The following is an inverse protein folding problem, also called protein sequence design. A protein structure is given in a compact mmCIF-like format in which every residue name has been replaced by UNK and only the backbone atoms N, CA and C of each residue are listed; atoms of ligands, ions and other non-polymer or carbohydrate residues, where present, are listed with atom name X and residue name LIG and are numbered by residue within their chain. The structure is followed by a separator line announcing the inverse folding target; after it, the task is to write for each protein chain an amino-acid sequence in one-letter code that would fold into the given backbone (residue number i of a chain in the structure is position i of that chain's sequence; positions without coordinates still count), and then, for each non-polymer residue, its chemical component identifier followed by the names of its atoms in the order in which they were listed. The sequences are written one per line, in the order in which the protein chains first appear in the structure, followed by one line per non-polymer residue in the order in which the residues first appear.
data_IF_435921793033
#
_entry.id   IF_435921793033
#
_cell.length_a   1.000
_cell.length_b   1.000
_cell.length_c   1.000
_cell.angle_alpha   90.00
_cell.angle_beta   90.00
_cell.angle_gamma   90.00
#
_symmetry.space_group_name_H-M   'P 1'
#
loop_
_entity.id
_entity.type
_entity.pdbx_description
1 polymer ?
#
# COMPACT_ATOMS: atom_id res chain seq x y z
N UNK A 1 20.10 -19.09 -9.53
CA UNK A 1 20.91 -19.53 -10.47
C UNK A 1 22.41 -19.31 -9.99
N UNK A 2 23.63 -19.89 -10.58
CA UNK A 2 24.63 -19.62 -9.52
C UNK A 2 25.90 -18.48 -10.68
N UNK A 3 26.10 -17.30 -10.28
CA UNK A 3 27.21 -16.61 -11.33
C UNK A 3 28.50 -16.91 -11.74
N UNK A 4 29.19 -16.77 -12.78
CA UNK A 4 30.61 -17.02 -13.07
C UNK A 4 31.55 -17.10 -12.57
N UNK A 5 31.44 -16.19 -10.92
CA UNK A 5 32.03 -16.69 -9.67
C UNK A 5 31.84 -17.47 -8.57
N UNK A 6 30.82 -18.38 -9.00
CA UNK A 6 30.39 -19.31 -7.97
C UNK A 6 29.78 -18.93 -6.47
N UNK A 7 29.67 -17.68 -6.68
CA UNK A 7 28.58 -17.47 -5.42
C UNK A 7 27.36 -17.39 -5.76
N UNK A 8 26.63 -17.98 -4.31
CA UNK A 8 24.99 -18.10 -4.59
C UNK A 8 24.81 -16.81 -4.85
N UNK A 9 24.16 -16.36 -5.41
CA UNK A 9 23.27 -14.85 -5.40
C UNK A 9 21.97 -15.38 -4.71
N UNK A 10 21.81 -15.49 -3.60
CA UNK A 10 20.83 -14.85 -2.27
C UNK A 10 19.69 -14.44 -2.47
N UNK A 11 19.78 -13.10 -2.71
CA UNK A 11 19.06 -12.07 -3.02
C UNK A 11 17.96 -12.77 -4.67
N UNK A 12 17.07 -13.34 -4.68
CA UNK A 12 16.07 -13.39 -5.41
C UNK A 12 15.72 -11.99 -5.97
N UNK A 13 16.55 -11.58 -7.37
CA UNK A 13 15.61 -10.65 -7.57
C UNK A 13 14.21 -11.19 -8.04
N UNK A 14 13.69 -10.47 -7.51
CA UNK A 14 11.92 -10.03 -8.22
C UNK A 14 11.86 -10.89 -9.55
N UNK A 15 12.04 -12.44 -10.23
CA UNK A 15 12.76 -12.71 -11.63
C UNK A 15 11.51 -11.79 -12.09
N UNK A 16 12.42 -10.89 -13.26
CA UNK A 16 12.10 -10.25 -14.59
C UNK A 16 11.00 -11.42 -14.99
N UNK A 17 9.60 -11.62 -14.73
CA UNK A 17 8.46 -12.57 -14.75
C UNK A 17 7.78 -11.56 -15.79
N UNK A 18 8.10 -11.99 -17.30
CA UNK A 18 7.09 -11.11 -18.70
C UNK A 18 5.49 -11.65 -17.87
N UNK A 19 5.09 -10.32 -18.15
CA UNK A 19 3.31 -9.97 -17.49
C UNK A 19 2.80 -11.82 -18.16
N UNK A 20 1.76 -11.75 -17.70
CA UNK A 20 1.06 -13.56 -18.46
C UNK A 20 0.49 -13.30 -19.23
N UNK A 21 -0.74 -14.03 -19.91
CA UNK A 21 -1.29 -13.71 -21.48
C UNK A 21 -2.66 -12.89 -20.70
N UNK A 22 -3.06 -13.49 -19.50
CA UNK A 22 -4.48 -12.13 -18.92
C UNK A 22 -3.66 -10.83 -18.74
N UNK A 23 -2.76 -10.48 -17.96
CA UNK A 23 -2.31 -9.51 -17.74
C UNK A 23 -2.08 -8.73 -19.38
N UNK A 24 -1.46 -9.34 -19.93
CA UNK A 24 -1.20 -8.35 -21.68
C UNK A 24 -2.15 -8.36 -21.83
N UNK A 25 -3.67 -9.17 -22.26
CA UNK A 25 -5.01 -9.01 -22.79
C UNK A 25 -5.70 -7.78 -21.77
N UNK A 26 -5.73 -8.32 -20.64
CA UNK A 26 -6.74 -6.87 -19.91
C UNK A 26 -6.03 -5.54 -20.17
N UNK A 27 -4.34 -5.71 -20.07
CA UNK A 27 -4.00 -4.52 -20.45
C UNK A 27 -4.08 -3.88 -21.80
N UNK A 28 -3.69 -4.57 -22.83
CA UNK A 28 -4.55 -4.44 -24.29
C UNK A 28 -5.93 -3.86 -24.66
N UNK A 29 -6.61 -4.51 -23.78
CA UNK A 29 -8.15 -3.99 -24.07
C UNK A 29 -8.23 -2.80 -23.12
N UNK A 30 -7.45 -2.13 -22.09
CA UNK A 30 -7.82 -1.24 -21.66
C UNK A 30 -7.58 0.35 -22.41
N UNK A 31 -6.32 -0.17 -23.17
CA UNK A 31 -5.60 0.66 -24.29
C UNK A 31 -6.56 0.29 -25.76
N UNK A 32 -7.05 -0.58 -26.35
CA UNK A 32 -7.82 -0.59 -27.51
C UNK A 32 -9.62 0.15 -27.43
N UNK A 33 -9.78 -0.14 -26.02
CA UNK A 33 -10.86 0.63 -25.67
C UNK A 33 -11.25 2.12 -25.17
N UNK A 34 -10.11 2.56 -25.30
CA UNK A 34 -9.64 3.76 -25.04
C UNK A 34 -9.12 4.78 -23.82
N UNK A 35 -9.24 3.73 -22.83
CA UNK A 35 -8.65 4.19 -21.63
C UNK A 35 -7.54 4.49 -21.48
N UNK A 36 -7.14 6.11 -21.91
CA UNK A 36 -6.27 6.48 -22.45
C UNK A 36 -5.97 8.01 -21.50
N UNK A 37 -6.93 8.53 -21.18
CA UNK A 37 -7.07 9.84 -20.72
C UNK A 37 -7.02 9.73 -18.91
N UNK A 38 -6.48 11.14 -18.67
CA UNK A 38 -6.32 11.72 -17.83
C UNK A 38 -7.36 10.94 -17.00
N UNK A 39 -7.59 10.97 -15.37
CA UNK A 39 -8.56 10.43 -14.32
C UNK A 39 -8.39 11.68 -13.32
N UNK A 40 -9.26 11.66 -12.40
CA UNK A 40 -9.11 12.19 -11.56
C UNK A 40 -8.13 12.03 -10.49
N UNK A 41 -7.51 12.56 -9.66
CA UNK A 41 -5.87 12.25 -8.77
C UNK A 41 -5.89 11.28 -8.03
N UNK A 42 -7.03 11.08 -7.30
CA UNK A 42 -6.96 9.58 -6.51
C UNK A 42 -7.24 8.24 -7.21
N UNK A 43 -7.69 8.73 -8.50
CA UNK A 43 -7.54 7.31 -9.66
C UNK A 43 -9.24 7.48 -10.22
N UNK A 44 -9.14 5.94 -10.72
CA UNK A 44 -10.44 6.00 -11.15
C UNK A 44 -11.75 5.02 -10.16
N UNK A 45 -12.60 6.28 -9.75
CA UNK A 45 -13.81 5.67 -9.45
C UNK A 45 -14.17 3.69 -8.43
N UNK A 46 -14.12 3.39 -9.87
CA UNK A 46 -14.86 1.96 -10.02
C UNK A 46 -13.49 1.01 -9.26
N UNK A 47 -12.26 1.26 -9.65
CA UNK A 47 -10.97 0.66 -9.09
C UNK A 47 -10.79 1.09 -7.48
N UNK A 48 -11.06 2.51 -7.29
CA UNK A 48 -10.97 3.11 -5.61
C UNK A 48 -12.02 2.03 -4.86
N UNK A 49 -13.39 1.78 -5.61
CA UNK A 49 -14.35 1.35 -4.78
C UNK A 49 -13.77 -0.81 -4.56
N UNK A 50 -13.12 -1.10 -5.89
CA UNK A 50 -12.20 -2.50 -5.62
C UNK A 50 -11.32 -2.35 -4.64
N UNK A 51 -10.90 -1.64 -4.97
CA UNK A 51 -9.22 -1.13 -3.62
C UNK A 51 -9.39 -1.45 -2.61
N UNK A 52 -10.72 -0.40 -2.34
CA UNK A 52 -11.26 -0.72 -0.72
C UNK A 52 -11.95 -1.67 -0.82
N UNK A 53 -12.63 -2.45 -1.03
CA UNK A 53 -13.10 -4.42 -1.07
C UNK A 53 -12.31 -5.00 -0.61
N UNK A 54 -10.98 -4.99 -1.48
CA UNK A 54 -9.79 -5.59 -1.90
C UNK A 54 -8.90 -5.71 -0.17
N UNK A 55 -8.97 -4.09 0.23
CA UNK A 55 -7.68 -4.06 1.43
C UNK A 55 -8.98 -4.00 2.94
N UNK A 56 -9.65 -3.77 3.13
CA UNK A 56 -10.55 -4.64 3.85
C UNK A 56 -10.21 -6.17 4.16
N UNK A 57 -10.54 -6.88 3.03
CA UNK A 57 -10.21 -7.79 3.29
C UNK A 57 -8.93 -8.72 3.86
N UNK A 58 -7.95 -8.14 3.77
CA UNK A 58 -6.64 -7.88 3.93
C UNK A 58 -6.50 -7.09 5.07
N UNK A 59 -7.30 -6.80 5.87
CA UNK A 59 -7.09 -6.23 7.20
C UNK A 59 -6.80 -4.76 7.29
N UNK A 60 -7.12 -3.68 6.75
CA UNK A 60 -7.24 -2.78 6.71
C UNK A 60 -9.02 -1.79 6.52
N UNK A 61 -8.70 -2.13 7.72
CA UNK A 61 -10.68 -1.58 8.40
C UNK A 61 -10.92 -0.09 8.09
N UNK A 62 -12.38 0.01 7.62
CA UNK A 62 -12.86 1.27 7.62
C UNK A 62 -12.29 1.69 6.10
N UNK A 63 -11.75 1.32 5.05
CA UNK A 63 -10.81 1.50 3.65
C UNK A 63 -12.60 2.05 2.93
N UNK A 64 -12.56 3.29 2.42
CA UNK A 64 -13.63 3.48 1.59
C UNK A 64 -13.42 3.93 0.40
N UNK A 65 -14.35 3.84 -1.03
CA UNK A 65 -13.51 4.33 -2.23
C UNK A 65 -13.18 6.02 -1.84
N UNK A 66 -13.98 6.94 -1.10
CA UNK A 66 -13.51 8.31 -0.75
C UNK A 66 -12.27 8.69 -0.11
N UNK A 67 -11.51 7.53 0.59
CA UNK A 67 -10.65 7.63 1.42
C UNK A 67 -9.59 6.94 1.00
N UNK A 68 -9.50 6.36 -0.22
CA UNK A 68 -8.24 5.14 -0.45
C UNK A 68 -7.95 6.27 -2.18
N UNK A 69 -6.39 6.32 -2.25
CA UNK A 69 -5.93 7.07 -3.31
C UNK A 69 -4.89 6.04 -4.08
N UNK A 70 -5.34 5.58 -5.30
CA UNK A 70 -4.53 4.75 -6.19
C UNK A 70 -3.40 5.64 -6.47
N UNK A 71 -1.87 4.97 -6.34
CA UNK A 71 -0.60 5.34 -6.40
C UNK A 71 0.32 4.69 -7.53
N UNK A 72 1.30 5.22 -7.96
CA UNK A 72 2.01 4.61 -9.29
C UNK A 72 3.21 3.53 -8.37
N UNK A 73 2.66 2.63 -7.61
CA UNK A 73 3.43 1.88 -6.75
C UNK A 73 3.84 2.38 -5.57
N UNK A 74 3.89 1.25 -4.44
CA UNK A 74 4.15 1.59 -3.18
C UNK A 74 4.46 2.16 -2.66
N UNK A 75 6.26 2.54 -3.42
CA UNK A 75 7.38 4.02 -3.15
C UNK A 75 6.22 5.17 -3.44
N UNK A 76 5.92 5.33 -4.66
CA UNK A 76 4.69 6.65 -4.47
C UNK A 76 4.03 6.73 -3.24
N UNK A 77 3.58 5.48 -2.78
CA UNK A 77 2.31 5.72 -1.62
C UNK A 77 3.61 6.36 0.00
N UNK A 78 4.09 5.45 -0.36
CA UNK A 78 5.29 6.02 0.87
C UNK A 78 5.93 7.18 0.82
N UNK A 79 6.35 7.27 -0.07
CA UNK A 79 6.48 9.04 -0.12
C UNK A 79 5.48 9.71 -0.07
N UNK A 80 4.09 10.11 -0.22
CA UNK A 80 3.38 10.79 -0.54
C UNK A 80 3.08 11.01 1.00
N UNK A 81 2.55 9.81 1.85
CA UNK A 81 2.08 9.55 3.08
C UNK A 81 3.18 9.98 4.03
N UNK A 82 4.42 10.20 4.01
CA UNK A 82 5.32 10.39 4.94
C UNK A 82 5.38 11.93 4.50
N UNK A 83 5.63 12.19 3.66
CA UNK A 83 5.47 13.64 3.12
C UNK A 83 4.01 14.51 3.71
N UNK A 84 2.94 14.11 4.25
CA UNK A 84 2.01 14.70 4.61
C UNK A 84 1.87 14.29 5.94
N UNK A 85 2.59 13.48 6.56
CA UNK A 85 2.30 13.49 8.14
C UNK A 85 3.28 14.16 8.71
N UNK A 86 4.60 13.86 7.97
CA UNK A 86 5.89 13.92 8.59
C UNK A 86 6.06 16.09 8.19
N UNK A 87 6.94 16.54 9.31
CA UNK A 87 7.53 17.51 9.25
C UNK A 87 8.91 17.81 8.84
N UNK A 88 9.24 18.70 8.04
CA UNK A 88 10.81 18.77 7.41
C UNK A 88 11.60 18.98 9.38
N UNK A 89 12.45 18.28 9.37
CA UNK A 89 13.29 18.57 11.11
C UNK A 89 12.95 17.51 11.94
N UNK A 90 11.51 17.10 11.55
CA UNK A 90 10.93 16.47 12.38
C UNK A 90 11.39 14.86 12.71
N UNK A 91 11.26 14.17 13.29
CA UNK A 91 11.42 13.16 13.91
C UNK A 91 10.52 11.97 13.56
N UNK A 92 11.15 10.59 12.47
CA UNK A 92 10.22 9.68 12.57
C UNK A 92 11.41 8.06 13.12
N UNK A 93 10.14 7.52 13.86
CA UNK A 93 10.89 6.44 14.23
C UNK A 93 10.42 5.31 13.46
N UNK A 94 11.24 4.66 13.15
CA UNK A 94 11.41 2.88 12.02
C UNK A 94 12.13 1.97 12.56
N UNK A 95 11.36 1.05 12.51
CA UNK A 95 12.44 0.06 12.87
C UNK A 95 13.20 -0.67 12.52
N UNK A 96 14.72 -0.85 12.90
CA UNK A 96 15.59 -1.45 12.29
C UNK A 96 15.87 -2.49 11.36
N UNK A 97 14.28 -3.41 11.30
CA UNK A 97 14.82 -4.60 10.43
C UNK A 97 13.51 -3.78 9.91
N UNK A 98 13.53 -2.83 8.36
CA UNK A 98 12.41 -2.41 7.75
C UNK A 98 12.74 -2.06 6.20
N UNK A 99 11.66 -1.85 5.32
CA UNK A 99 12.78 -1.90 3.85
C UNK A 99 12.89 -0.43 4.22
N UNK A 100 14.33 -0.17 3.16
CA UNK A 100 14.90 0.91 3.31
C UNK A 100 14.19 2.38 2.70
N UNK A 101 12.67 1.67 1.96
CA UNK A 101 12.22 2.86 0.97
C UNK A 101 11.33 4.13 1.95
N UNK A 102 11.31 3.43 3.14
CA UNK A 102 10.42 4.36 4.38
C UNK A 102 11.44 5.26 4.68
N UNK A 103 12.63 4.83 4.80
CA UNK A 103 13.86 5.81 5.77
C UNK A 103 14.72 6.75 4.19
N UNK A 104 14.32 6.66 3.05
CA UNK A 104 14.55 6.79 2.09
C UNK A 104 13.47 8.33 1.87
N UNK A 105 12.18 8.32 1.76
CA UNK A 105 11.05 8.87 1.99
C UNK A 105 11.37 10.43 3.16
N UNK A 106 11.69 9.48 3.87
CA UNK A 106 11.35 10.54 5.16
C UNK A 106 12.79 11.28 4.94
N UNK A 107 13.92 10.80 4.50
CA UNK A 107 15.23 11.86 4.64
C UNK A 107 15.10 12.85 3.05
N UNK A 108 13.97 12.72 2.32
CA UNK A 108 13.42 13.24 1.06
C UNK A 108 12.83 15.00 1.95
N UNK A 109 12.75 14.51 2.64
CA UNK A 109 11.07 15.45 3.74
C UNK A 109 12.25 16.34 4.29
N UNK A 110 13.88 15.78 5.20
CA UNK A 110 14.62 16.24 5.50
C UNK A 110 14.46 16.14 7.52
N UNK A 111 13.55 14.92 7.30
CA UNK A 111 13.15 14.41 8.78
C UNK A 111 14.46 13.46 9.52
N UNK A 112 14.24 13.92 10.76
CA UNK A 112 15.34 12.44 11.04
C UNK A 112 15.36 11.44 11.26
N UNK A 113 15.68 10.56 10.75
CA UNK A 113 15.12 9.11 10.93
C UNK A 113 15.61 8.70 12.21
N UNK A 114 15.14 7.59 13.47
CA UNK A 114 14.99 7.26 14.10
C UNK A 114 15.18 5.87 14.41
N UNK A 115 16.30 5.42 14.40
CA UNK A 115 15.93 3.44 14.00
C UNK A 115 15.72 3.18 15.22
N UNK A 116 14.56 2.30 15.72
CA UNK A 116 14.46 1.68 17.00
C UNK A 116 14.44 0.04 16.97
N UNK A 117 15.30 -0.24 18.14
CA UNK A 117 15.36 -1.56 18.26
C UNK A 117 14.34 -2.35 17.50
N UNK A 118 14.47 -3.94 17.46
CA UNK A 118 13.67 -4.79 17.10
C UNK A 118 13.88 -6.08 17.81
N UNK A 119 12.93 -6.67 17.96
CA UNK A 119 12.94 -8.01 18.82
C UNK A 119 13.94 -9.01 17.89
N UNK A 120 15.27 -9.71 18.62
CA UNK A 120 15.91 -10.34 17.86
C UNK A 120 15.04 -11.71 17.01
N UNK A 121 14.04 -12.46 17.60
CA UNK A 121 13.57 -13.46 16.56
C UNK A 121 12.27 -13.07 15.77
N UNK A 122 11.64 -12.34 15.86
CA UNK A 122 10.67 -11.80 15.26
C UNK A 122 10.83 -10.45 14.31
N UNK A 123 12.06 -9.99 14.57
CA UNK A 123 12.22 -8.59 13.65
C UNK A 123 11.45 -7.26 13.49
N UNK A 124 10.41 -7.33 14.58
CA UNK A 124 9.52 -6.87 14.67
C UNK A 124 9.92 -5.66 15.82
N UNK A 125 9.06 -4.66 15.50
CA UNK A 125 9.26 -3.49 17.21
C UNK A 125 8.55 -3.76 18.02
N UNK A 126 9.37 -4.40 19.51
CA UNK A 126 8.67 -5.12 20.22
C UNK A 126 7.49 -3.76 21.14
N UNK A 127 6.25 -4.49 21.81
CA UNK A 127 5.70 -3.51 22.41
C UNK A 127 6.11 -2.35 23.55
N UNK A 128 7.09 -2.88 24.04
CA UNK A 128 7.90 -1.59 24.96
C UNK A 128 8.58 -0.96 24.57
N UNK A 129 8.91 -1.06 23.08
CA UNK A 129 10.11 -0.16 22.29
C UNK A 129 9.49 0.63 21.55
N UNK A 130 7.36 0.97 21.57
CA UNK A 130 6.80 1.73 21.40
C UNK A 130 6.76 2.56 22.50
N UNK A 131 6.99 2.38 23.51
CA UNK A 131 7.03 3.40 24.66
C UNK A 131 8.01 4.00 25.46
N UNK A 132 9.45 3.37 24.54
CA UNK A 132 10.68 4.02 24.20
C UNK A 132 10.52 5.48 24.23
N UNK A 133 11.34 6.33 25.05
CA UNK A 133 11.76 7.60 24.77
C UNK A 133 12.22 8.04 23.52
N UNK A 134 12.93 7.41 22.29
CA UNK A 134 12.59 7.71 21.21
C UNK A 134 11.38 7.48 20.34
N UNK A 135 10.97 6.75 20.59
CA UNK A 135 9.62 6.26 19.86
C UNK A 135 8.27 7.65 20.59
N UNK A 136 8.39 8.20 21.96
CA UNK A 136 7.46 8.88 22.62
C UNK A 136 8.53 10.36 22.15
N UNK A 137 9.60 10.60 21.53
CA UNK A 137 9.82 11.89 21.02
C UNK A 137 9.47 12.52 19.26
N UNK A 138 9.53 11.16 18.79
CA UNK A 138 9.05 11.17 17.11
C UNK A 138 6.85 11.27 17.61
N UNK A 139 7.09 12.43 16.07
CA UNK A 139 5.41 12.27 16.09
C UNK A 139 4.72 11.31 14.19
N UNK A 140 5.74 10.82 14.10
CA UNK A 140 5.19 9.43 13.02
C UNK A 140 6.36 8.03 13.77
N UNK A 141 5.42 7.16 13.29
CA UNK A 141 6.34 5.96 13.31
C UNK A 141 5.58 5.36 11.80
N UNK A 142 6.73 4.92 11.27
CA UNK A 142 6.98 3.66 10.22
C UNK A 142 6.41 2.37 10.60
N UNK A 143 5.92 1.68 10.10
CA UNK A 143 5.55 -0.14 10.21
C UNK A 143 5.07 -0.77 8.95
N UNK A 144 5.51 -2.19 9.27
CA UNK A 144 5.41 -3.38 8.41
C UNK A 144 4.38 -4.11 8.46
N UNK A 145 3.44 -4.53 8.64
CA UNK A 145 2.61 -5.53 8.84
C UNK A 145 2.08 -6.49 7.83
N UNK A 146 2.44 -7.32 7.54
CA UNK A 146 3.57 -7.83 7.60
C UNK A 146 4.75 -7.40 7.70
N UNK A 147 5.85 -7.95 7.96
CA UNK A 147 7.30 -7.26 8.26
C UNK A 147 7.53 -7.60 6.60
N UNK A 148 8.24 -6.58 5.79
CA UNK A 148 9.12 -7.03 4.70
C UNK A 148 10.63 -8.07 4.80
N UNK A 149 10.89 -8.03 5.91
CA UNK A 149 12.41 -8.39 6.04
C UNK A 149 12.00 -10.07 6.53
N UNK A 150 11.08 -9.89 7.44
CA UNK A 150 11.15 -11.37 8.60
C UNK A 150 10.00 -11.88 8.08
N UNK A 151 8.64 -11.80 6.85
CA UNK A 151 7.67 -11.94 7.21
C UNK A 151 6.47 -12.02 8.49
N UNK A 152 7.51 -11.40 9.46
CA UNK A 152 6.59 -11.52 10.88
C UNK A 152 5.74 -10.33 10.74
N UNK A 153 4.47 -11.01 11.58
CA UNK A 153 2.88 -10.17 11.95
C UNK A 153 2.97 -9.90 13.20
N UNK A 154 2.47 -8.25 13.33
CA UNK A 154 1.98 -7.97 14.67
C UNK A 154 0.61 -8.66 15.13
N UNK A 155 0.57 -8.96 16.29
CA UNK A 155 -1.27 -9.58 16.71
C UNK A 155 -2.09 -8.21 16.73
N UNK A 156 -2.83 -8.93 17.08
CA UNK A 156 -3.94 -8.12 17.45
C UNK A 156 -4.00 -7.17 18.42
N UNK A 157 -3.02 -7.42 19.36
CA UNK A 157 -3.04 -7.09 21.06
C UNK A 157 -2.88 -5.40 20.77
N UNK A 158 -1.82 -5.87 19.83
CA UNK A 158 -0.80 -4.70 19.12
C UNK A 158 -1.65 -3.70 18.39
N UNK A 159 -2.47 -3.49 18.68
CA UNK A 159 -3.74 -2.33 18.31
C UNK A 159 -3.39 -0.89 19.85
N UNK A 160 -3.82 -1.72 21.27
CA UNK A 160 -3.74 -0.77 22.08
C UNK A 160 -2.39 -0.07 22.51
N UNK A 161 -1.42 -0.35 21.74
CA UNK A 161 0.02 0.38 21.99
C UNK A 161 -0.08 1.31 20.27
N UNK A 162 -0.48 1.66 19.43
CA UNK A 162 -1.16 2.12 18.18
C UNK A 162 -2.05 3.36 18.69
N UNK A 163 -3.33 2.84 19.27
CA UNK A 163 -4.25 3.36 19.73
C UNK A 163 -3.42 4.38 20.64
N UNK A 164 -3.07 4.34 21.77
CA UNK A 164 -1.75 5.08 22.68
C UNK A 164 -1.05 6.26 22.03
N UNK A 165 -0.60 5.49 21.36
CA UNK A 165 0.32 6.58 20.18
C UNK A 165 -0.50 7.62 19.63
N UNK A 166 -1.43 7.11 18.76
CA UNK A 166 -2.27 7.99 18.10
C UNK A 166 -3.10 8.85 18.99
N UNK A 167 -3.88 8.67 19.99
CA UNK A 167 -4.29 9.49 20.98
C UNK A 167 -3.69 10.77 21.31
N UNK A 168 -2.18 10.68 21.27
CA UNK A 168 -1.64 11.72 21.29
C UNK A 168 -1.34 12.83 19.98
N UNK A 169 -2.15 12.65 18.80
CA UNK A 169 -2.21 13.31 17.90
C UNK A 169 -1.07 13.31 17.15
N UNK A 170 -0.39 11.72 17.06
CA UNK A 170 0.94 11.42 16.52
C UNK A 170 0.08 10.28 15.24
N UNK A 171 0.84 10.37 14.04
CA UNK A 171 0.92 9.64 13.19
C UNK A 171 1.72 8.15 13.13
N UNK A 172 0.70 7.24 12.38
CA UNK A 172 1.33 5.83 11.71
C UNK A 172 1.17 5.89 10.33
N UNK A 173 2.09 5.32 10.14
CA UNK A 173 1.84 4.73 8.44
C UNK A 173 2.57 3.08 8.82
N UNK A 174 1.59 2.55 7.74
CA UNK A 174 1.59 1.40 8.10
C UNK A 174 1.56 0.23 6.13
N UNK A 175 2.64 -0.10 6.23
CA UNK A 175 2.45 -1.11 5.20
C UNK A 175 2.11 -2.45 5.23
N UNK A 176 0.79 -2.15 4.25
CA UNK A 176 0.09 -3.62 4.27
C UNK A 176 0.50 -4.50 3.10
N UNK A 177 1.40 -3.93 2.37
CA UNK A 177 1.43 -4.50 1.11
C UNK A 177 1.76 -6.63 0.82
N UNK A 178 2.14 -6.68 2.00
CA UNK A 178 2.11 -8.47 1.90
C UNK A 178 1.31 -9.14 2.91
N UNK A 179 0.48 -8.62 3.11
CA UNK A 179 -1.32 -9.36 3.58
C UNK A 179 -1.91 -9.94 3.02
N UNK A 180 -2.07 -10.10 1.85
CA UNK A 180 -2.58 -10.74 1.01
C UNK A 180 -1.62 -11.98 0.87
N UNK A 181 -0.66 -11.79 1.07
CA UNK A 181 -0.26 -13.45 0.85
C UNK A 181 0.23 -14.06 2.20
N UNK A 182 -0.21 -13.77 3.10
CA UNK A 182 -1.08 -15.11 4.42
C UNK A 182 -2.09 -15.45 4.44
N UNK A 183 -1.91 -16.53 4.91
CA UNK A 183 -3.17 -17.78 5.07
C UNK A 183 -4.54 -17.22 5.64
N UNK A 184 -4.46 -16.27 6.77
CA UNK A 184 -5.22 -15.71 7.67
C UNK A 184 -4.77 -14.59 7.96
N UNK A 185 -5.92 -13.83 7.65
CA UNK A 185 -5.50 -12.03 8.60
C UNK A 185 -6.10 -12.10 10.07
N UNK A 186 -6.65 -13.15 10.52
CA UNK A 186 -7.73 -12.93 11.80
C UNK A 186 -7.01 -12.49 13.21
N UNK A 187 -5.93 -13.22 13.40
CA UNK A 187 -5.20 -12.80 14.51
C UNK A 187 -3.75 -11.51 14.30
N UNK A 188 -4.17 -10.92 13.17
CA UNK A 188 -3.46 -10.15 12.94
C UNK A 188 -3.53 -8.56 12.67
N UNK A 189 -2.96 -7.75 13.36
CA UNK A 189 -3.30 -6.45 14.10
C UNK A 189 -3.95 -5.73 13.04
N UNK A 190 -5.13 -4.99 13.25
CA UNK A 190 -6.27 -4.45 12.08
C UNK A 190 -5.72 -2.93 11.58
N UNK A 191 -5.71 -2.48 10.62
CA UNK A 191 -5.31 -0.93 10.66
C UNK A 191 -6.36 -0.36 10.03
N UNK A 192 -6.66 0.10 10.83
CA UNK A 192 -8.11 1.61 11.19
C UNK A 192 -7.79 2.77 10.77
N UNK A 193 -7.97 3.21 9.48
CA UNK A 193 -7.80 4.58 8.95
C UNK A 193 -9.31 5.34 8.94
N UNK A 194 -9.65 4.79 9.77
CA UNK A 194 -10.82 5.93 10.52
C UNK A 194 -10.58 7.42 11.56
N UNK A 195 -9.08 7.32 12.43
CA UNK A 195 -9.33 7.76 13.58
C UNK A 195 -8.35 9.40 12.49
N UNK A 196 -9.12 10.22 13.04
CA UNK A 196 -8.77 11.81 12.28
C UNK A 196 -7.51 12.66 13.07
N UNK A 197 -7.80 12.15 14.12
CA UNK A 197 -7.17 13.38 15.32
C UNK A 197 -5.48 12.92 14.97
N UNK A 198 -5.15 11.86 15.60
CA UNK A 198 -3.88 10.97 15.35
C UNK A 198 -4.26 9.97 14.11
N UNK A 199 -3.16 9.91 12.88
CA UNK A 199 -3.74 8.90 11.37
C UNK A 199 -3.24 7.83 11.60
N UNK A 200 -4.02 7.38 11.21
CA UNK A 200 -3.24 5.83 10.81
C UNK A 200 -3.33 5.68 8.83
N UNK A 201 -2.49 5.89 8.50
CA UNK A 201 -2.36 5.29 7.51
C UNK A 201 -1.97 3.88 6.52
N UNK A 202 -2.56 3.32 5.92
CA UNK A 202 -2.43 2.19 5.34
C UNK A 202 -1.56 2.29 3.70
N UNK A 203 -0.61 1.48 3.55
CA UNK A 203 -0.04 1.79 2.42
C UNK A 203 0.29 0.41 1.63
N UNK A 204 0.15 -0.14 0.27
CA UNK A 204 0.58 -1.17 0.01
C UNK A 204 0.47 -1.47 -1.93
N UNK A 205 1.02 -2.53 -2.23
CA UNK A 205 0.92 -3.09 -3.85
C UNK A 205 -0.78 -3.29 -3.74
N UNK A 206 -1.58 -3.20 -4.82
CA UNK A 206 -2.58 -3.99 -4.92
C UNK A 206 -2.51 -5.29 -5.57
N UNK A 207 -3.14 -5.74 -5.46
CA UNK A 207 -3.64 -7.26 -6.35
C UNK A 207 -2.17 -7.88 -6.60
N UNK A 208 -1.38 -7.83 -5.17
CA UNK A 208 -0.17 -8.69 -5.74
C UNK A 208 -0.50 -10.24 -6.17
N UNK A 209 1.06 -11.25 -6.60
CA UNK A 209 0.40 -12.55 -7.32
C UNK A 209 -0.67 -12.62 -8.85
N UNK A 210 -1.49 -11.39 -9.31
CA UNK A 210 -1.97 -11.34 -10.05
C UNK A 210 -1.38 -10.96 -11.42
N UNK A 211 -0.04 -11.36 -11.44
CA UNK A 211 0.97 -11.18 -12.80
C UNK A 211 0.61 -8.90 -12.74
N UNK A 212 0.22 -8.35 -12.19
CA UNK A 212 -0.05 -6.52 -13.43
C UNK A 212 1.37 -6.00 -11.87
N UNK A 213 1.94 -6.93 -11.14
CA UNK A 213 2.81 -6.12 -10.50
C UNK A 213 3.65 -5.13 -11.30
N UNK A 214 4.28 -5.66 -12.33
CA UNK A 214 5.38 -4.27 -12.84
C UNK A 214 4.38 -3.29 -13.62
N UNK A 215 2.98 -3.40 -13.78
CA UNK A 215 2.55 -2.20 -13.81
C UNK A 215 2.44 -1.36 -12.55
N UNK A 216 3.03 -1.62 -11.58
CA UNK A 216 2.76 -0.30 -10.43
C UNK A 216 1.70 0.45 -9.69
N UNK A 217 0.54 -0.51 -9.51
CA UNK A 217 -0.15 0.37 -8.49
C UNK A 217 -0.24 -0.42 -6.88
N UNK A 218 0.00 0.81 -6.33
CA UNK A 218 -0.15 0.79 -5.07
C UNK A 218 -1.51 1.41 -4.22
N UNK A 219 -1.58 1.49 -3.51
CA UNK A 219 -2.47 2.25 -2.31
C UNK A 219 -2.11 3.14 -1.61
N UNK A 220 -2.81 4.08 -1.40
CA UNK A 220 -2.94 5.00 0.05
C UNK A 220 -4.51 4.57 0.70
N UNK A 221 -4.83 4.21 1.40
CA UNK A 221 -5.82 4.53 2.40
C UNK A 221 -5.68 5.11 3.79
N UNK A 222 -6.52 6.33 3.83
CA UNK A 222 -5.95 7.48 5.20
C UNK A 222 -7.48 8.03 5.49
N UNK A 223 -7.29 8.97 6.83
CA UNK A 223 -8.16 9.53 7.02
C UNK A 223 -8.64 10.45 5.76
N UNK A 224 -9.85 11.12 5.93
CA UNK A 224 -10.15 11.81 5.03
C UNK A 224 -9.59 13.15 4.90
N UNK A 225 -9.38 13.74 6.05
CA UNK A 225 -8.94 15.07 5.75
C UNK A 225 -7.03 14.59 5.70
N UNK A 226 -6.78 13.68 5.69
CA UNK A 226 -5.44 13.61 5.71
C UNK A 226 -4.74 12.67 3.89
N UNK A 227 -6.44 12.09 3.52
CA UNK A 227 -6.54 11.91 1.92
C UNK A 227 -6.30 12.86 1.11
N UNK A 228 -7.12 13.97 1.86
CA UNK A 228 -7.12 15.43 1.19
C UNK A 228 -5.93 16.27 0.58
N UNK A 229 -5.09 16.35 1.69
CA UNK A 229 -3.79 16.59 1.62
C UNK A 229 -2.82 15.86 0.79
N UNK A 230 -2.82 14.68 0.77
CA UNK A 230 -2.30 13.42 0.01
C UNK A 230 -2.58 13.52 -2.03
N UNK A 231 -3.76 14.06 -2.26
CA UNK A 231 -4.29 14.09 -3.12
C UNK A 231 -4.03 15.31 -3.33
N UNK A 232 -3.96 16.81 -3.27
CA UNK A 232 -2.94 18.08 -3.22
C UNK A 232 -1.16 17.67 -4.01
N UNK A 233 -0.87 16.73 -2.86
CA UNK A 233 0.20 16.58 -3.16
C UNK A 233 0.52 15.59 -4.20
N UNK A 234 0.00 14.53 -4.50
CA UNK A 234 0.17 13.77 -5.62
C UNK A 234 -0.39 14.67 -6.73
N UNK A 235 -1.17 15.44 -6.56
CA UNK A 235 -1.58 16.27 -8.09
C UNK A 235 -0.49 17.26 -8.66
N UNK A 236 0.59 17.73 -7.90
CA UNK A 236 1.59 18.29 -7.94
C UNK A 236 2.80 17.35 -8.51
N UNK A 237 3.28 16.16 -7.89
CA UNK A 237 3.85 15.33 -7.79
C UNK A 237 4.06 14.25 -8.95
N UNK A 238 2.61 14.13 -9.70
CA UNK A 238 2.61 12.75 -10.32
C UNK A 238 1.19 13.17 -11.59
N UNK A 239 0.11 13.79 -11.00
CA UNK A 239 -1.30 14.03 -11.31
C UNK A 239 -1.59 12.07 -11.04
N UNK A 240 -2.53 11.77 -12.03
CA UNK A 240 -2.84 10.28 -11.91
C UNK A 240 -2.30 9.50 -12.14
N UNK A 241 -2.41 8.12 -11.43
CA UNK A 241 -1.63 6.99 -11.86
C UNK A 241 -2.10 6.04 -13.49
N UNK A 242 -1.29 5.52 -14.29
CA UNK A 242 -1.68 5.31 -15.32
C UNK A 242 -3.18 4.43 -15.66
N UNK A 243 -3.94 5.32 -16.36
CA UNK A 243 -5.28 5.15 -16.46
C UNK A 243 -5.45 3.57 -17.04
N UNK A 244 -4.86 3.08 -18.02
CA UNK A 244 -4.95 1.90 -18.54
C UNK A 244 -4.11 1.08 -17.38
N UNK A 245 -3.42 1.34 -16.93
CA UNK A 245 -3.07 -0.19 -15.34
C UNK A 245 -4.21 0.10 -14.68
N UNK A 246 -4.81 1.16 -14.10
CA UNK A 246 -5.43 0.91 -13.17
C UNK A 246 -6.80 0.00 -13.81
N UNK A 247 -7.44 0.14 -15.43
CA UNK A 247 -8.30 -0.30 -15.74
C UNK A 247 -8.00 -2.31 -15.93
N UNK A 248 -6.73 -1.95 -16.30
CA UNK A 248 -6.27 -3.56 -16.20
C UNK A 248 -6.18 -4.38 -15.18
N UNK A 249 -5.86 -3.81 -13.94
CA UNK A 249 -6.00 -4.43 -12.66
C UNK A 249 -7.32 -4.76 -12.49
N UNK A 250 -8.61 -3.73 -12.60
CA UNK A 250 -9.96 -3.59 -12.67
C UNK A 250 -10.55 -5.30 -12.94
N UNK A 251 -9.99 -5.18 -14.08
CA UNK A 251 -10.18 -6.65 -14.87
C UNK A 251 -9.84 -8.15 -14.22
N UNK A 252 -8.81 -7.68 -13.87
CA UNK A 252 -7.90 -9.02 -13.33
C UNK A 252 -8.25 -9.33 -12.05
N UNK A 253 -9.00 -8.03 -10.99
CA UNK A 253 -8.74 -8.50 -9.70
C UNK A 253 -10.30 -9.14 -9.47
N UNK A 254 -11.31 -9.07 -10.55
CA UNK A 254 -12.48 -10.25 -10.48
C UNK A 254 -13.44 -9.48 -9.46
N UNK A 255 -13.02 -8.50 -8.77
CA UNK A 255 -13.51 -7.86 -7.91
C UNK A 255 -14.90 -7.16 -8.74
N UNK A 256 -14.94 -6.67 -10.00
CA UNK A 256 -15.90 -6.56 -10.84
C UNK A 256 -16.96 -7.89 -11.09
N UNK A 257 -16.42 -9.35 -11.35
CA UNK A 257 -17.39 -10.12 -11.19
C UNK A 257 -18.62 -10.49 -10.47
N UNK A 258 -17.80 -9.47 -9.16
CA UNK A 258 -19.28 -9.84 -7.97
C UNK A 258 -20.43 -8.59 -7.73
N UNK A 259 -19.85 -7.73 -8.60
CA UNK A 259 -21.26 -6.27 -9.53
C UNK A 259 -22.36 -6.51 -10.25
N UNK A 260 -21.45 -7.14 -11.64
CA UNK A 260 -22.55 -7.20 -12.46
C UNK A 260 -22.99 -9.01 -12.62
N UNK A 261 -23.06 -9.95 -11.48
CA UNK A 261 -23.83 -10.92 -12.09
C UNK A 261 -25.34 -10.55 -11.95
N UNK A 262 -26.16 -9.20 -12.29
CA UNK A 262 -26.95 -9.56 -12.75
C UNK A 262 -26.96 -9.10 -14.30
N UNK A 263 -26.63 -10.08 -15.16
CA UNK A 263 -27.47 -11.20 -16.44
C UNK A 263 -27.30 -10.41 -17.68
N UNK A 264 -27.26 -8.83 -17.28
CA UNK A 264 -27.20 -7.69 -18.96
C UNK A 264 -26.44 -7.83 -19.73
N UNK A 265 -25.32 -7.61 -19.53
CA UNK A 265 -24.24 -7.30 -19.67
C UNK A 265 -22.92 -8.11 -20.31
N UNK A 266 -23.25 -9.40 -20.29
CA UNK A 266 -22.56 -10.49 -20.14
C UNK A 266 -22.43 -10.83 -22.30
N UNK A 267 -23.86 -10.14 -22.75
CA UNK A 267 -23.53 -10.77 -24.09
C UNK A 267 -22.80 -9.35 -24.82
N UNK A 268 -22.50 -8.08 -24.13
CA UNK A 268 -21.65 -7.03 -24.94
C UNK A 268 -20.32 -7.00 -24.57
N UNK A 269 -19.99 -7.75 -24.04
CA UNK A 269 -18.48 -8.28 -23.42
C UNK A 269 -18.07 -9.49 -24.66
N UNK A 270 -18.88 -10.30 -24.96
CA UNK A 270 -18.55 -11.68 -25.57
C UNK A 270 -18.80 -11.05 -27.73
N UNK A 271 -19.67 -9.69 -27.21
CA UNK A 271 -19.05 -8.97 -28.39
C UNK A 271 -18.36 -8.14 -29.09
N UNK A 272 -17.70 -7.72 -28.06
CA UNK A 272 -15.91 -6.79 -28.41
C UNK A 272 -15.19 -7.68 -28.79
N UNK A 273 -14.99 -8.97 -27.68
CA UNK A 273 -13.93 -9.91 -27.74
C UNK A 273 -14.09 -11.14 -29.06
N UNK A 274 -14.93 -10.81 -30.43
CA UNK A 274 -15.45 -11.15 -31.08
C UNK A 274 -15.06 -11.01 -32.47
N UNK A 275 -14.22 -9.52 -32.58
CA UNK A 275 -13.71 -8.85 -33.52
C UNK A 275 -12.43 -8.12 -33.43
#
# INVERSE_FOLDING_TARGET
MTNSKGSIEIVESYMYKDLDSESIASSYSALKSGQTHYVDVPGVPEVREAAAEWVNGYGVINAEKDNIIITSGLQESRFLATQVVTSPEGQIAIPAVANPGASLAASLRGCHVENVACDEETGLLSSDALESDVVSASQTIFLENPSRVTGAIYSNDFSTHVNRFTDQGKHIVVDTGLSPWLSSVDNMYKVDVSSADGSIIAIGELWPGLGIEPQGLGFIAAPLNVAEKIVKMKQVLSICTSTPAQFAALELSGSWKKMFNDSKSKNEIEALVSL
#
